data_IF_872735619978
#
_entry.id   IF_872735619978
#
_cell.length_a   1.000
_cell.length_b   1.000
_cell.length_c   1.000
_cell.angle_alpha   90.00
_cell.angle_beta   90.00
_cell.angle_gamma   90.00
#
_symmetry.space_group_name_H-M   'P 1'
#
loop_
_entity.id
_entity.type
_entity.pdbx_description
1 polymer ?
#
# COMPACT_ATOMS: atom_id res chain seq x y z
N UNK A 1 37.16 11.11 -12.23
CA UNK A 1 35.98 10.35 -13.04
C UNK A 1 34.96 10.60 -12.17
N UNK A 2 33.69 11.67 -11.85
CA UNK A 2 33.22 12.07 -12.77
C UNK A 2 32.78 13.40 -12.79
N UNK A 3 32.80 14.61 -13.84
CA UNK A 3 32.37 15.55 -14.15
C UNK A 3 31.72 16.44 -13.27
N UNK A 4 31.97 17.51 -12.62
CA UNK A 4 30.72 18.48 -12.42
C UNK A 4 30.43 19.33 -13.27
N UNK A 5 29.10 19.66 -13.47
CA UNK A 5 29.04 21.18 -13.55
C UNK A 5 29.40 21.40 -14.72
N UNK A 6 28.96 21.81 -15.26
CA UNK A 6 28.57 21.63 -16.98
C UNK A 6 28.14 21.29 -18.14
N UNK A 7 26.53 22.21 -18.17
CA UNK A 7 26.15 22.58 -18.98
C UNK A 7 24.50 23.31 -19.50
N UNK A 8 24.29 24.28 -19.57
CA UNK A 8 23.29 24.60 -19.74
C UNK A 8 22.25 25.67 -19.29
N UNK A 9 22.37 26.75 -18.50
CA UNK A 9 21.55 27.73 -17.97
C UNK A 9 20.29 28.37 -18.65
N UNK A 10 19.17 26.92 -18.73
CA UNK A 10 17.89 27.32 -19.24
C UNK A 10 17.08 26.19 -18.85
N UNK A 11 17.21 25.02 -19.24
CA UNK A 11 16.45 23.84 -19.82
C UNK A 11 16.59 22.90 -18.33
N UNK A 12 17.80 23.32 -17.67
CA UNK A 12 18.53 22.81 -16.31
C UNK A 12 17.70 22.53 -14.92
N UNK A 13 16.82 23.63 -14.87
CA UNK A 13 16.19 23.77 -13.61
C UNK A 13 14.86 22.91 -13.52
N UNK A 14 14.44 22.20 -14.63
CA UNK A 14 13.03 21.42 -14.69
C UNK A 14 13.45 20.10 -14.47
N UNK A 15 14.72 19.29 -15.05
CA UNK A 15 15.05 18.25 -15.19
C UNK A 15 14.19 17.59 -13.40
N UNK A 16 14.97 18.59 -12.36
CA UNK A 16 14.80 18.07 -11.01
C UNK A 16 13.21 18.23 -10.69
N UNK A 17 12.67 18.97 -10.94
CA UNK A 17 11.16 18.64 -10.76
C UNK A 17 10.30 17.98 -11.49
N UNK A 18 10.53 17.38 -12.76
CA UNK A 18 10.03 15.95 -13.64
C UNK A 18 10.35 14.66 -12.96
N UNK A 19 11.95 15.33 -12.10
CA UNK A 19 12.25 13.97 -11.09
C UNK A 19 11.50 13.56 -9.87
N UNK A 20 11.56 14.24 -9.39
CA UNK A 20 10.77 14.77 -7.81
C UNK A 20 9.51 13.86 -8.16
N UNK A 21 8.68 14.33 -9.35
CA UNK A 21 7.01 14.56 -9.91
C UNK A 21 7.03 12.73 -10.08
N UNK A 22 8.14 12.36 -10.70
CA UNK A 22 8.30 11.19 -11.30
C UNK A 22 8.29 10.33 -10.07
N UNK A 23 9.28 9.93 -9.22
CA UNK A 23 9.61 9.76 -7.66
C UNK A 23 8.19 9.57 -7.01
N UNK A 24 7.42 10.77 -6.98
CA UNK A 24 6.39 10.65 -6.05
C UNK A 24 5.08 9.89 -7.10
N UNK A 25 4.89 10.04 -8.36
CA UNK A 25 4.24 8.94 -9.13
C UNK A 25 4.49 7.04 -8.94
N UNK A 26 5.86 7.35 -8.86
CA UNK A 26 6.35 5.60 -8.71
C UNK A 26 6.18 5.30 -7.29
N UNK A 27 6.10 5.81 -6.07
CA UNK A 27 5.76 5.91 -4.95
C UNK A 27 4.15 5.55 -4.78
N UNK A 28 3.41 6.59 -4.91
CA UNK A 28 2.01 6.70 -5.54
C UNK A 28 1.69 4.93 -5.98
N UNK A 29 2.01 4.57 -7.03
CA UNK A 29 1.54 3.32 -8.10
C UNK A 29 2.53 2.27 -7.10
N UNK A 30 3.01 1.91 -6.45
CA UNK A 30 3.62 1.00 -5.71
C UNK A 30 2.76 0.67 -4.50
N UNK A 31 2.44 1.92 -3.63
CA UNK A 31 1.54 1.80 -2.68
C UNK A 31 0.07 1.81 -3.03
N UNK A 32 -0.48 1.74 -4.31
CA UNK A 32 -1.83 0.90 -4.93
C UNK A 32 -1.90 -0.08 -5.33
N UNK A 33 -0.39 -0.65 -6.09
CA UNK A 33 -0.40 -1.78 -6.62
C UNK A 33 0.13 -3.23 -5.56
N UNK A 34 0.23 -2.81 -4.40
CA UNK A 34 0.70 -4.18 -3.42
C UNK A 34 -0.41 -4.34 -2.75
N UNK A 35 -1.76 -3.55 -2.34
CA UNK A 35 -2.81 -3.84 -1.86
C UNK A 35 -4.21 -5.13 -1.85
N UNK A 36 -3.65 -6.00 -3.49
CA UNK A 36 -4.45 -6.72 -3.67
C UNK A 36 -4.78 -7.96 -3.29
N UNK A 37 -3.23 -8.10 -2.25
CA UNK A 37 -3.59 -9.93 -2.07
C UNK A 37 -3.55 -10.11 -0.12
N UNK A 38 -3.04 -9.27 0.14
CA UNK A 38 -3.29 -8.66 2.26
C UNK A 38 -4.60 -7.82 2.25
N UNK A 39 -5.12 -7.45 1.57
CA UNK A 39 -6.57 -6.94 1.73
C UNK A 39 -7.49 -7.61 1.70
N UNK A 40 -7.78 -8.88 1.11
CA UNK A 40 -8.56 -10.21 1.06
C UNK A 40 -8.31 -10.75 2.48
N UNK A 41 -7.21 -11.03 2.76
CA UNK A 41 -7.33 -11.55 4.17
C UNK A 41 -8.05 -10.42 5.44
N UNK A 42 -7.09 -9.49 5.40
CA UNK A 42 -7.78 -8.18 6.48
C UNK A 42 -9.14 -8.18 6.36
N UNK A 43 -9.57 -8.12 4.65
CA UNK A 43 -10.94 -7.85 5.15
C UNK A 43 -12.45 -9.08 5.65
N UNK A 44 -11.66 -10.72 5.20
CA UNK A 44 -12.37 -11.76 5.68
C UNK A 44 -12.21 -11.75 7.47
N UNK A 45 -10.97 -11.55 7.83
CA UNK A 45 -11.11 -11.04 9.44
C UNK A 45 -11.61 -10.06 9.96
N UNK A 46 -11.38 -8.98 9.11
CA UNK A 46 -12.53 -7.89 10.01
C UNK A 46 -14.22 -8.09 9.77
N UNK A 47 -14.87 -8.70 8.90
CA UNK A 47 -16.14 -9.11 8.32
C UNK A 47 -16.33 -10.22 9.88
N UNK A 48 -15.45 -11.28 10.11
CA UNK A 48 -15.71 -12.06 11.40
C UNK A 48 -15.58 -11.46 13.01
N UNK A 49 -14.66 -10.43 12.91
CA UNK A 49 -14.45 -9.41 14.29
C UNK A 49 -16.11 -8.76 14.42
N UNK A 50 -16.44 -8.08 13.20
CA UNK A 50 -17.76 -7.30 13.14
C UNK A 50 -18.34 -7.94 13.75
N UNK A 51 -19.06 -9.32 13.01
CA UNK A 51 -19.83 -9.78 13.27
C UNK A 51 -20.09 -10.62 14.92
N UNK A 52 -18.91 -10.88 15.25
CA UNK A 52 -18.68 -11.59 16.82
C UNK A 52 -18.90 -10.41 17.37
N UNK A 53 -18.73 -8.80 17.00
CA UNK A 53 -18.51 -7.38 18.09
C UNK A 53 -20.60 -7.08 18.15
N UNK A 54 -21.12 -7.78 17.19
CA UNK A 54 -22.46 -7.44 16.97
C UNK A 54 -23.45 -8.35 17.57
N UNK A 55 -22.77 -9.82 18.33
CA UNK A 55 -23.32 -11.01 18.75
C UNK A 55 -23.96 -11.55 17.78
N UNK A 56 -23.60 -11.75 16.31
CA UNK A 56 -24.28 -12.31 15.20
C UNK A 56 -23.82 -13.77 14.90
N UNK A 57 -22.74 -14.37 16.04
CA UNK A 57 -21.80 -15.61 15.99
C UNK A 57 -21.61 -15.77 17.13
N UNK A 58 -21.16 -17.42 17.83
CA UNK A 58 -21.18 -17.22 18.86
C UNK A 58 -19.25 -17.03 19.37
N UNK A 59 -18.88 -17.40 20.47
CA UNK A 59 -17.13 -17.33 20.62
C UNK A 59 -17.15 -18.59 20.39
N UNK A 60 -17.06 -19.61 20.26
CA UNK A 60 -16.97 -20.80 19.48
C UNK A 60 -16.97 -21.31 17.82
N UNK A 61 -17.63 -20.26 17.62
CA UNK A 61 -17.19 -20.39 15.90
C UNK A 61 -16.93 -19.21 15.50
N UNK A 62 -16.37 -18.03 16.35
CA UNK A 62 -15.41 -17.12 15.83
C UNK A 62 -14.12 -17.69 15.96
N UNK A 63 -13.88 -18.08 17.40
CA UNK A 63 -12.46 -18.94 16.95
C UNK A 63 -12.37 -20.16 15.65
N UNK A 64 -12.74 -20.82 15.74
CA UNK A 64 -13.00 -21.69 14.47
C UNK A 64 -12.89 -21.46 13.25
N UNK A 65 -13.77 -19.85 12.89
CA UNK A 65 -13.37 -19.46 11.31
C UNK A 65 -12.18 -19.26 11.54
N UNK A 66 -11.83 -18.59 12.92
CA UNK A 66 -10.47 -17.27 13.19
C UNK A 66 -9.10 -18.34 12.84
N UNK A 67 -9.24 -19.82 13.07
CA UNK A 67 -8.23 -20.92 12.75
C UNK A 67 -8.00 -21.06 11.27
N UNK A 68 -9.15 -20.83 10.77
CA UNK A 68 -9.22 -21.24 9.52
C UNK A 68 -8.97 -20.20 8.62
N UNK A 69 -8.79 -18.92 8.65
CA UNK A 69 -8.49 -17.89 7.73
C UNK A 69 -6.92 -17.74 8.14
N UNK A 70 -6.59 -17.87 9.58
CA UNK A 70 -5.04 -18.00 9.67
C UNK A 70 -4.23 -19.18 8.79
#
# INVERSE_FOLDING_TARGET
MMGGYGMMSGFGMFIPLLLIGFVIYVAFRLSNGSYSIRSRENNALDILDERFAKGEISEEEYIHKKKILR
#
